data_IF_102457599726
#
_entry.id   IF_102457599726
#
_cell.length_a   1.000
_cell.length_b   1.000
_cell.length_c   1.000
_cell.angle_alpha   90.00
_cell.angle_beta   90.00
_cell.angle_gamma   90.00
#
_symmetry.space_group_name_H-M   'P 1'
#
loop_
_entity.id
_entity.type
_entity.pdbx_description
1 polymer ?
#
# COMPACT_ATOMS: atom_id res chain seq x y z
N UNK A 1 1.55 2.52 1.85
CA UNK A 1 0.91 1.23 3.00
C UNK A 1 2.41 0.75 3.38
N UNK A 2 2.75 -0.12 2.64
CA UNK A 2 4.05 -0.06 3.34
C UNK A 2 5.49 0.50 3.59
N UNK A 3 5.38 1.43 3.53
CA UNK A 3 5.98 2.67 4.03
C UNK A 3 5.75 2.94 5.56
N UNK A 4 4.50 2.85 6.29
CA UNK A 4 4.12 3.44 6.88
C UNK A 4 3.70 2.03 8.32
N UNK A 5 3.93 0.68 7.78
CA UNK A 5 4.18 -0.47 8.25
C UNK A 5 5.68 -0.30 9.57
N UNK A 6 4.91 -0.64 10.86
CA UNK A 6 5.65 -0.97 11.57
C UNK A 6 6.78 -2.10 11.32
N UNK A 7 7.84 -1.56 11.36
CA UNK A 7 9.48 -2.36 11.51
C UNK A 7 9.57 -2.08 10.16
N UNK A 8 9.27 -1.19 8.63
CA UNK A 8 9.30 -1.13 7.65
C UNK A 8 11.08 -1.01 7.42
N UNK A 9 11.74 -0.12 8.48
CA UNK A 9 12.80 0.18 7.86
C UNK A 9 14.12 -1.06 8.29
N UNK A 10 13.63 -1.78 9.52
CA UNK A 10 14.53 -2.77 9.70
C UNK A 10 14.06 -4.33 8.69
N UNK A 11 13.04 -4.39 8.16
CA UNK A 11 12.93 -5.20 7.33
C UNK A 11 13.61 -4.96 6.04
N UNK A 12 13.72 -3.78 5.59
CA UNK A 12 14.24 -3.58 4.40
C UNK A 12 15.76 -3.32 4.67
N UNK A 13 16.43 -3.08 6.01
CA UNK A 13 17.38 -3.43 6.50
C UNK A 13 17.94 -5.08 6.27
N UNK A 14 17.31 -5.86 6.92
CA UNK A 14 17.53 -7.66 6.37
C UNK A 14 17.50 -7.54 5.36
N UNK A 15 16.84 -7.40 4.17
CA UNK A 15 16.70 -7.81 2.78
C UNK A 15 18.21 -7.22 1.95
N UNK A 16 18.45 -5.93 2.35
CA UNK A 16 19.47 -5.45 1.29
C UNK A 16 20.66 -6.01 1.51
N UNK A 17 21.00 -6.46 2.91
CA UNK A 17 22.02 -6.88 3.88
C UNK A 17 21.97 -8.45 3.42
N UNK A 18 20.85 -9.10 2.96
CA UNK A 18 20.91 -10.66 2.67
C UNK A 18 21.19 -10.56 0.93
N UNK A 19 21.64 -9.54 0.25
CA UNK A 19 21.28 -9.70 -1.19
C UNK A 19 23.30 -9.62 -1.38
N UNK A 20 23.63 -10.59 -2.05
CA UNK A 20 24.87 -10.97 -2.39
C UNK A 20 24.68 -10.92 -4.35
N UNK A 21 25.55 -10.09 -4.68
CA UNK A 21 25.87 -9.39 -5.93
C UNK A 21 27.16 -9.33 -6.23
N UNK A 22 27.67 -9.90 -7.26
CA UNK A 22 28.70 -9.47 -7.87
C UNK A 22 29.36 -9.22 -8.88
N UNK A 23 30.06 -7.93 -8.91
CA UNK A 23 30.47 -7.06 -10.71
C UNK A 23 30.52 -5.74 -10.58
N UNK A 24 30.53 -4.58 -10.92
CA UNK A 24 30.78 -3.71 -10.77
C UNK A 24 29.59 -3.13 -10.32
N UNK A 25 30.48 -1.48 -9.37
CA UNK A 25 29.02 -1.09 -8.90
C UNK A 25 27.63 -0.85 -9.59
N UNK A 26 28.26 -0.59 -10.88
CA UNK A 26 27.08 -0.24 -11.66
C UNK A 26 26.22 -1.21 -12.40
N UNK A 27 26.73 -2.61 -11.38
CA UNK A 27 25.21 -3.75 -12.10
C UNK A 27 25.09 -4.71 -10.40
N UNK A 28 25.60 -4.12 -9.72
CA UNK A 28 25.35 -4.35 -7.86
C UNK A 28 24.27 -3.47 -7.50
N UNK A 29 23.95 -2.28 -7.61
CA UNK A 29 23.28 -1.24 -7.45
C UNK A 29 21.95 -1.86 -7.93
N UNK A 30 21.85 -1.63 -9.28
CA UNK A 30 20.36 -1.61 -9.77
C UNK A 30 20.26 -3.81 -9.70
N UNK A 31 20.64 -4.69 -9.56
CA UNK A 31 20.69 -5.35 -9.13
C UNK A 31 20.08 -5.54 -7.50
N UNK A 32 20.44 -4.85 -6.60
CA UNK A 32 20.04 -5.11 -5.28
C UNK A 32 18.86 -4.30 -5.39
N UNK A 33 18.34 -3.34 -6.34
CA UNK A 33 17.09 -2.60 -6.38
C UNK A 33 16.06 -3.39 -7.11
N UNK A 34 16.56 -4.15 -8.05
CA UNK A 34 15.42 -5.17 -8.35
C UNK A 34 15.01 -6.51 -7.49
N UNK A 35 15.72 -6.74 -6.75
CA UNK A 35 15.38 -7.55 -5.79
C UNK A 35 14.63 -7.28 -4.71
N UNK A 36 15.08 -6.02 -4.14
CA UNK A 36 14.34 -5.03 -3.36
C UNK A 36 12.78 -4.68 -3.60
N UNK A 37 12.81 -4.08 -4.93
CA UNK A 37 11.65 -4.08 -5.45
C UNK A 37 10.57 -5.47 -5.70
N UNK A 38 11.08 -7.23 -5.98
CA UNK A 38 10.08 -7.75 -5.80
C UNK A 38 10.03 -8.40 -4.24
N UNK A 39 10.63 -8.18 -3.69
CA UNK A 39 10.39 -8.62 -2.34
C UNK A 39 9.47 -7.35 -1.32
N UNK A 40 9.52 -6.31 -1.82
CA UNK A 40 8.75 -5.18 -1.22
C UNK A 40 7.16 -5.72 -2.10
N UNK A 41 7.45 -6.10 -3.54
CA UNK A 41 5.98 -6.07 -4.27
C UNK A 41 5.67 -7.38 -3.16
N UNK A 42 6.18 -8.54 -2.81
CA UNK A 42 5.84 -9.91 -2.71
C UNK A 42 5.07 -9.33 -1.05
N UNK A 43 5.88 -8.42 -0.20
CA UNK A 43 5.13 -7.92 1.31
C UNK A 43 4.16 -7.38 1.17
N UNK A 44 4.18 -6.52 0.15
CA UNK A 44 2.68 -5.82 0.03
C UNK A 44 1.33 -6.49 -0.15
N UNK A 45 1.47 -7.65 -1.28
CA UNK A 45 0.57 -8.74 -1.40
C UNK A 45 0.20 -9.55 0.24
N UNK A 46 1.47 -9.80 0.78
CA UNK A 46 1.46 -10.69 1.89
C UNK A 46 0.34 -9.88 3.23
N UNK A 47 1.06 -8.12 3.39
CA UNK A 47 0.25 -7.77 4.52
C UNK A 47 -0.70 -6.90 3.98
N UNK A 48 -1.36 -6.31 2.78
CA UNK A 48 -1.72 -5.41 2.12
C UNK A 48 -2.77 -6.15 1.24
N UNK A 49 -2.32 -7.18 0.71
CA UNK A 49 -3.68 -8.17 -0.39
C UNK A 49 -4.61 -8.10 0.82
N UNK A 50 -4.43 -9.10 2.29
CA UNK A 50 -6.05 -9.44 2.70
C UNK A 50 -6.39 -8.28 2.99
N UNK A 51 -6.35 -6.93 3.34
CA UNK A 51 -6.76 -6.11 3.60
C UNK A 51 -7.85 -5.91 2.91
N UNK A 52 -8.18 -5.69 0.88
CA UNK A 52 -9.36 -5.95 0.51
C UNK A 52 -10.09 -7.14 1.34
N UNK A 53 -10.10 -8.84 1.35
CA UNK A 53 -10.97 -9.36 1.74
C UNK A 53 -11.12 -8.97 3.30
N UNK A 54 -10.05 -8.59 3.56
CA UNK A 54 -10.85 -8.17 5.25
C UNK A 54 -11.57 -7.43 5.29
N UNK A 55 -11.69 -6.12 4.85
CA UNK A 55 -12.48 -5.17 4.38
C UNK A 55 -13.76 -5.62 3.65
N UNK A 56 -14.02 -6.40 3.20
CA UNK A 56 -15.27 -7.35 2.45
C UNK A 56 -16.01 -8.17 3.30
N UNK A 57 -14.89 -8.64 4.09
CA UNK A 57 -15.54 -10.04 5.48
C UNK A 57 -16.25 -8.70 6.46
N UNK A 58 -15.40 -7.73 6.96
CA UNK A 58 -16.26 -6.68 7.89
C UNK A 58 -17.22 -6.21 7.75
N UNK A 59 -17.28 -5.49 6.15
CA UNK A 59 -18.40 -5.24 5.71
C UNK A 59 -19.98 -6.11 5.69
N UNK A 60 -19.48 -7.42 5.62
CA UNK A 60 -20.63 -8.63 5.07
C UNK A 60 -20.82 -8.86 7.05
N UNK A 61 -19.80 -8.31 8.14
CA UNK A 61 -20.08 -9.04 9.10
C UNK A 61 -21.19 -7.41 9.72
N UNK A 62 -20.83 -6.33 9.43
CA UNK A 62 -21.40 -5.08 9.73
C UNK A 62 -22.81 -5.36 9.56
N UNK A 63 -22.94 -5.90 8.01
CA UNK A 63 -24.04 -5.82 7.67
C UNK A 63 -25.54 -7.03 8.12
N UNK A 64 -25.20 -8.11 8.74
CA UNK A 64 -25.55 -9.09 8.95
C UNK A 64 -26.04 -8.42 10.50
N UNK A 65 -25.22 -7.83 11.04
CA UNK A 65 -25.47 -7.40 12.36
C UNK A 65 -26.75 -6.21 12.57
N UNK A 66 -26.36 -5.32 11.65
CA UNK A 66 -27.41 -4.35 11.42
C UNK A 66 -28.62 -4.72 11.11
N UNK A 67 -28.44 -5.93 10.22
CA UNK A 67 -30.29 -6.60 9.79
C UNK A 67 -30.53 -6.61 11.11
N UNK A 68 -29.82 -8.04 12.17
CA UNK A 68 -29.85 -8.39 13.72
C UNK A 68 -30.76 -7.11 14.51
N UNK A 69 -29.95 -5.96 14.49
CA UNK A 69 -29.77 -4.70 15.27
C UNK A 69 -31.55 -4.55 14.79
N UNK A 70 -32.65 -4.57 13.65
CA UNK A 70 -33.26 -3.77 13.46
C UNK A 70 -34.47 -5.04 14.07
N UNK A 71 -34.09 -6.24 14.12
CA UNK A 71 -34.75 -6.85 14.83
C UNK A 71 -34.91 -6.89 16.12
N UNK A 72 -34.12 -6.42 17.11
CA UNK A 72 -33.82 -5.56 18.38
C UNK A 72 -33.38 -6.86 18.89
N UNK A 73 -32.63 -8.03 18.60
CA UNK A 73 -32.19 -8.88 19.32
C UNK A 73 -30.55 -8.75 19.69
N UNK A 74 -29.79 -7.32 19.52
CA UNK A 74 -28.12 -7.30 19.99
C UNK A 74 -28.25 -7.91 21.01
N UNK A 75 -27.32 -8.39 21.62
CA UNK A 75 -26.26 -8.92 22.76
C UNK A 75 -24.94 -7.69 22.99
N UNK A 76 -24.75 -7.55 24.50
CA UNK A 76 -23.79 -6.66 24.03
C UNK A 76 -22.36 -7.28 23.80
N UNK A 77 -22.54 -8.27 23.81
CA UNK A 77 -20.46 -8.92 22.91
C UNK A 77 -21.12 -8.57 21.54
N UNK A 78 -21.93 -8.45 20.70
CA UNK A 78 -22.24 -8.33 19.57
C UNK A 78 -22.25 -6.75 19.02
N UNK A 79 -22.58 -6.04 20.25
CA UNK A 79 -22.46 -4.37 20.04
C UNK A 79 -20.67 -4.34 19.89
N UNK A 80 -20.26 -4.98 20.98
CA UNK A 80 -18.34 -4.83 21.27
C UNK A 80 -18.11 -5.51 19.80
N UNK A 81 -18.53 -6.32 18.91
CA UNK A 81 -17.86 -6.80 17.87
C UNK A 81 -18.31 -6.01 16.51
N UNK A 82 -19.18 -5.47 16.59
CA UNK A 82 -19.92 -3.66 16.32
C UNK A 82 -18.81 -3.38 15.67
N UNK A 83 -18.56 -2.32 16.82
CA UNK A 83 -17.26 -1.57 17.55
C UNK A 83 -16.38 -2.04 16.94
N UNK A 84 -15.27 -2.92 16.88
CA UNK A 84 -14.58 -3.50 16.80
C UNK A 84 -14.35 -3.54 15.01
N UNK A 85 -15.44 -4.06 14.63
CA UNK A 85 -15.63 -4.13 13.39
C UNK A 85 -15.25 -2.54 12.38
N UNK A 86 -15.96 -1.69 13.36
CA UNK A 86 -16.23 -0.23 12.86
C UNK A 86 -14.50 0.25 12.84
N UNK A 87 -14.14 0.27 14.21
CA UNK A 87 -12.78 0.54 14.16
C UNK A 87 -11.54 0.09 13.00
N UNK A 88 -11.59 -1.36 12.80
CA UNK A 88 -10.73 -1.87 11.95
C UNK A 88 -11.09 -1.34 10.19
N UNK A 89 -12.41 -0.85 10.51
CA UNK A 89 -12.95 -0.69 9.10
C UNK A 89 -11.98 0.85 8.59
N UNK A 90 -12.53 1.88 9.84
CA UNK A 90 -11.63 3.07 9.92
C UNK A 90 -10.01 2.81 9.63
N UNK A 91 -9.31 1.95 10.44
CA UNK A 91 -7.97 1.96 9.98
C UNK A 91 -7.82 0.98 8.14
N UNK A 92 -8.36 0.33 7.75
CA UNK A 92 -8.37 0.07 6.56
C UNK A 92 -8.79 0.88 5.68
N UNK A 93 -9.38 2.31 5.58
CA UNK A 93 -9.73 3.32 4.62
C UNK A 93 -8.41 3.89 4.88
N UNK A 94 -8.26 4.63 5.97
CA UNK A 94 -7.74 5.49 6.48
C UNK A 94 -5.81 5.11 5.05
N UNK A 95 -5.52 3.63 5.31
CA UNK A 95 -4.47 2.83 4.77
C UNK A 95 -4.82 3.06 3.13
N UNK A 96 -5.86 2.65 2.56
CA UNK A 96 -6.48 3.27 1.28
C UNK A 96 -5.77 4.14 1.03
N UNK A 97 -6.82 5.22 1.60
CA UNK A 97 -6.61 6.89 1.46
C UNK A 97 -4.94 7.18 1.21
N UNK A 98 -3.92 6.44 2.09
CA UNK A 98 -2.82 6.75 1.72
C UNK A 98 -1.98 6.02 0.64
N UNK A 99 -2.84 5.32 0.38
CA UNK A 99 -2.41 4.29 -0.71
C UNK A 99 -2.90 4.71 -2.06
N UNK A 100 -4.15 5.98 -1.58
CA UNK A 100 -4.22 6.41 -3.19
C UNK A 100 -3.86 7.45 -3.81
N UNK A 101 -3.27 8.50 -2.46
CA UNK A 101 -2.57 9.46 -2.39
C UNK A 101 -0.94 9.17 -3.08
N UNK A 102 -0.21 8.55 -2.15
CA UNK A 102 0.75 8.22 -3.22
C UNK A 102 0.76 7.89 -4.48
N UNK A 103 -0.02 6.95 -5.26
CA UNK A 103 -0.37 6.31 -6.28
C UNK A 103 -0.80 7.87 -7.55
N UNK A 104 -1.07 8.24 -6.75
CA UNK A 104 -2.11 9.57 -7.45
C UNK A 104 -0.44 10.98 -7.93
N UNK A 105 0.17 10.93 -6.37
CA UNK A 105 1.48 11.52 -6.77
C UNK A 105 2.33 10.92 -7.43
N UNK A 106 2.64 9.84 -7.69
CA UNK A 106 3.70 8.86 -8.72
C UNK A 106 3.11 9.03 -10.12
N UNK A 107 1.68 9.02 -10.03
CA UNK A 107 1.09 9.33 -11.92
C UNK A 107 1.64 10.98 -11.93
N UNK A 108 0.88 11.77 -10.87
CA UNK A 108 1.20 13.42 -11.55
C UNK A 108 3.15 13.56 -12.04
N UNK A 109 3.69 12.82 -11.47
CA UNK A 109 5.28 13.04 -11.73
C UNK A 109 5.16 12.17 -13.12
N UNK A 110 4.86 11.12 -12.95
CA UNK A 110 4.80 10.40 -14.71
C UNK A 110 4.31 11.24 -15.84
N UNK A 111 3.17 11.58 -15.85
CA UNK A 111 2.50 12.78 -16.20
C UNK A 111 3.15 14.41 -16.79
N UNK A 112 3.73 14.89 -15.50
CA UNK A 112 4.70 15.96 -15.55
C UNK A 112 5.94 15.64 -16.58
N UNK A 113 6.73 14.52 -16.18
CA UNK A 113 7.42 14.13 -17.12
C UNK A 113 7.13 14.03 -19.07
N UNK A 114 5.77 14.27 -19.15
CA UNK A 114 5.33 13.74 -20.62
C UNK A 114 5.51 15.35 -20.75
N UNK A 115 5.74 16.05 -20.23
CA UNK A 115 5.84 17.31 -20.67
C UNK A 115 6.89 17.78 -20.72
N UNK A 116 7.77 17.47 -20.40
CA UNK A 116 9.41 17.68 -20.11
C UNK A 116 9.93 17.52 -21.97
N UNK A 117 9.44 16.53 -22.11
CA UNK A 117 10.44 16.22 -23.63
C UNK A 117 9.72 17.11 -24.88
N UNK A 118 8.42 18.32 -24.12
CA UNK A 118 8.21 18.98 -25.29
C UNK A 118 8.85 20.42 -25.59
N UNK A 119 9.13 20.55 -23.78
CA UNK A 119 10.18 21.48 -23.35
C UNK A 119 11.79 21.63 -24.01
N UNK A 120 12.08 20.42 -23.56
CA UNK A 120 12.96 19.71 -24.06
C UNK A 120 13.67 19.88 -25.62
N UNK A 121 12.41 19.95 -25.99
CA UNK A 121 12.32 19.98 -27.26
C UNK A 121 12.15 21.30 -27.84
N UNK A 122 11.59 21.83 -27.32
CA UNK A 122 11.58 23.49 -27.92
C UNK A 122 12.81 24.35 -27.32
N UNK A 123 13.53 23.53 -26.15
CA UNK A 123 14.35 24.54 -25.82
C UNK A 123 15.89 24.20 -26.33
N UNK A 124 15.71 22.72 -27.25
CA UNK A 124 17.09 22.57 -28.65
C UNK A 124 16.49 23.28 -29.61
N UNK A 125 15.59 23.75 -30.01
CA UNK A 125 15.03 24.13 -31.61
C UNK A 125 15.42 25.30 -31.75
N UNK A 126 15.94 26.07 -30.69
CA UNK A 126 16.12 27.36 -30.65
C UNK A 126 17.90 27.83 -30.41
N UNK A 127 18.16 26.57 -30.77
CA UNK A 127 19.68 26.54 -30.74
C UNK A 127 20.25 26.30 -32.17
#
# INVERSE_FOLDING_TARGET
>A
MWLEAEGFVDRVRMWWSSYSFSGTLSFVLPGKLKALKTDLKKWNVEEFGNTENKRKLLMQQLQSLEERELLGDLSSEEWEKKKVAVDDLEKITLMEEISWRQKSRVLLLKEGDKGTNFFHHMANFHR
#
